data_IF_064610785513
#
_entry.id   IF_064610785513
#
_cell.length_a   1.000
_cell.length_b   1.000
_cell.length_c   1.000
_cell.angle_alpha   90.00
_cell.angle_beta   90.00
_cell.angle_gamma   90.00
#
_symmetry.space_group_name_H-M   'P 1'
#
loop_
_entity.id
_entity.type
_entity.pdbx_description
1 polymer ?
#
# COMPACT_ATOMS: atom_id res chain seq x y z
N UNK A 1 5.11 23.87 18.59
CA UNK A 1 5.72 22.68 18.44
C UNK A 1 7.10 22.90 19.36
N UNK A 2 6.79 21.46 20.71
CA UNK A 2 7.30 21.63 21.34
C UNK A 2 8.84 21.12 21.70
N UNK A 3 9.44 20.99 20.73
CA UNK A 3 11.14 20.61 20.18
C UNK A 3 11.73 19.03 20.39
N UNK A 4 10.34 18.42 20.76
CA UNK A 4 10.21 16.85 20.32
C UNK A 4 11.20 16.39 19.04
N UNK A 5 11.96 14.95 19.51
CA UNK A 5 12.26 14.59 18.48
C UNK A 5 11.24 13.82 17.20
N UNK A 6 11.01 13.45 15.96
CA UNK A 6 10.75 13.13 15.36
C UNK A 6 11.76 12.65 14.26
N UNK A 7 10.54 11.92 13.56
CA UNK A 7 11.16 10.96 12.51
C UNK A 7 10.80 11.84 11.66
N UNK A 8 11.18 12.21 10.46
CA UNK A 8 11.26 13.20 9.21
C UNK A 8 10.80 12.01 8.39
N UNK A 9 11.42 10.75 7.81
CA UNK A 9 11.43 10.07 7.14
C UNK A 9 9.99 9.44 7.19
N UNK A 10 9.19 9.00 8.35
CA UNK A 10 7.69 8.41 8.70
C UNK A 10 7.10 9.80 8.22
N UNK A 11 7.46 10.92 8.81
CA UNK A 11 6.41 11.91 8.27
C UNK A 11 6.04 11.82 6.82
N UNK A 12 7.48 11.99 6.46
CA UNK A 12 6.80 12.66 4.87
C UNK A 12 6.49 11.52 3.83
N UNK A 13 6.61 10.11 4.32
CA UNK A 13 6.59 8.88 3.99
C UNK A 13 4.68 8.99 4.14
N UNK A 14 4.52 8.56 5.38
CA UNK A 14 2.77 8.85 5.89
C UNK A 14 1.93 10.46 5.24
N UNK A 15 2.81 11.63 5.07
CA UNK A 15 2.21 12.45 4.54
C UNK A 15 1.98 12.20 2.75
N UNK A 16 2.65 12.11 1.82
CA UNK A 16 3.05 11.55 1.03
C UNK A 16 1.84 10.27 0.81
N UNK A 17 1.62 9.35 1.38
CA UNK A 17 1.11 8.39 1.26
C UNK A 17 -0.71 8.72 1.49
N UNK A 18 -0.90 9.67 2.51
CA UNK A 18 -2.08 10.32 2.46
C UNK A 18 -2.58 11.34 1.26
N UNK A 19 -1.47 11.72 0.90
CA UNK A 19 -2.22 12.67 -0.43
C UNK A 19 -2.76 11.64 -1.56
N UNK A 20 -1.88 10.60 -2.11
CA UNK A 20 -2.33 9.39 -2.64
C UNK A 20 -3.86 8.94 -2.36
N UNK A 21 -3.67 8.34 -1.22
CA UNK A 21 -5.18 7.94 -0.73
C UNK A 21 -5.95 8.72 -1.18
N UNK A 22 -5.92 9.98 -0.45
CA UNK A 22 -7.00 11.86 -0.79
C UNK A 22 -7.02 11.25 -2.57
N UNK A 23 -6.55 11.52 -2.86
CA UNK A 23 -6.62 11.63 -4.33
C UNK A 23 -7.03 10.23 -5.00
N UNK A 24 -7.14 9.28 -4.44
CA UNK A 24 -7.38 7.68 -4.79
C UNK A 24 -8.71 7.13 -4.40
N UNK A 25 -9.15 7.42 -2.91
CA UNK A 25 -10.01 6.98 -2.24
C UNK A 25 -11.01 8.34 -1.57
N UNK A 26 -10.09 9.62 -2.19
CA UNK A 26 -11.07 11.02 -1.64
C UNK A 26 -11.31 11.20 -0.08
N UNK A 27 -10.34 10.28 0.69
CA UNK A 27 -9.86 10.08 1.98
C UNK A 27 -8.46 10.11 2.43
N UNK A 28 -8.48 11.22 3.81
CA UNK A 28 -7.25 11.35 4.35
C UNK A 28 -7.49 10.61 5.58
N UNK A 29 -6.61 10.02 5.65
CA UNK A 29 -6.35 9.17 7.07
C UNK A 29 -5.83 10.33 8.06
N UNK A 30 -5.91 9.11 9.09
CA UNK A 30 -5.09 10.04 10.46
C UNK A 30 -3.90 9.10 10.08
N UNK A 31 -2.75 10.40 10.59
CA UNK A 31 -1.23 9.65 10.80
C UNK A 31 -1.43 8.76 11.77
N UNK A 32 -1.95 8.55 13.10
CA UNK A 32 -2.15 7.19 13.65
C UNK A 32 -2.92 6.36 13.56
N UNK A 33 -3.92 6.59 12.13
CA UNK A 33 -4.75 5.44 12.25
C UNK A 33 -4.21 3.82 11.88
N UNK A 34 -4.09 3.09 13.07
CA UNK A 34 -3.71 1.71 12.94
C UNK A 34 -4.13 0.54 11.21
N UNK A 35 -4.57 0.95 10.60
CA UNK A 35 -4.98 -0.08 9.11
C UNK A 35 -3.75 0.72 8.74
N UNK A 36 -3.62 2.50 8.21
CA UNK A 36 -3.03 3.10 7.40
C UNK A 36 -1.78 2.73 7.35
N UNK A 37 -0.70 2.85 9.35
CA UNK A 37 0.17 2.31 9.58
C UNK A 37 0.63 0.99 9.24
N UNK A 38 -0.23 0.16 9.42
CA UNK A 38 -0.02 -1.31 8.90
C UNK A 38 0.26 -1.51 7.45
N UNK A 39 -0.41 -0.89 6.58
CA UNK A 39 -0.29 -0.55 5.27
C UNK A 39 1.05 -0.26 4.57
N UNK A 40 1.33 0.62 5.67
CA UNK A 40 2.82 1.58 5.04
C UNK A 40 3.73 0.43 5.35
N UNK A 41 3.57 -0.14 6.62
CA UNK A 41 4.77 -0.79 6.90
C UNK A 41 4.89 -2.01 6.30
N UNK A 42 3.95 -2.74 5.65
CA UNK A 42 4.18 -3.92 4.74
C UNK A 42 4.51 -3.17 3.39
N UNK A 43 4.40 -2.06 2.88
CA UNK A 43 4.45 -1.39 1.77
C UNK A 43 5.80 -1.40 1.90
N UNK A 44 6.29 -0.70 2.48
CA UNK A 44 7.95 -0.42 2.89
C UNK A 44 8.83 -1.73 3.13
N UNK A 45 8.40 -3.09 3.91
CA UNK A 45 8.70 -3.95 3.72
C UNK A 45 8.79 -4.57 2.15
N UNK A 46 7.57 -4.91 1.23
CA UNK A 46 7.50 -4.64 0.48
C UNK A 46 9.07 -4.76 -0.74
N UNK A 47 9.02 -3.07 -0.30
CA UNK A 47 10.16 -2.12 -1.26
C UNK A 47 11.34 -2.58 -0.86
N UNK A 48 11.75 -2.94 0.13
CA UNK A 48 12.95 -3.52 0.73
C UNK A 48 12.73 -4.65 -0.05
N UNK A 49 12.17 -5.55 -0.14
CA UNK A 49 12.21 -6.96 -0.77
C UNK A 49 12.02 -7.20 -2.38
N UNK A 50 11.97 -6.16 -3.23
CA UNK A 50 11.73 -5.82 -4.49
C UNK A 50 12.71 -5.80 -5.07
N UNK A 51 13.84 -5.44 -4.56
CA UNK A 51 15.50 -5.76 -5.35
C UNK A 51 15.65 -7.07 -5.81
N UNK A 52 15.29 -8.08 -4.49
CA UNK A 52 15.76 -9.46 -4.25
C UNK A 52 14.56 -10.24 -5.35
N UNK A 53 13.34 -10.02 -5.71
CA UNK A 53 12.60 -10.61 -5.90
C UNK A 53 12.80 -10.18 -7.75
N UNK A 54 13.02 -8.84 -7.90
CA UNK A 54 12.89 -8.95 -9.31
C UNK A 54 13.82 -9.38 -10.75
N UNK A 55 14.74 -10.27 -9.75
CA UNK A 55 15.72 -11.25 -10.61
C UNK A 55 15.09 -12.46 -11.47
N UNK A 56 13.76 -13.00 -10.46
CA UNK A 56 12.94 -13.73 -11.19
C UNK A 56 12.08 -12.96 -12.61
N UNK A 57 12.44 -11.82 -12.85
CA UNK A 57 11.68 -11.57 -13.91
C UNK A 57 12.39 -11.40 -15.11
N UNK A 58 13.87 -11.89 -14.77
CA UNK A 58 14.85 -11.72 -16.30
C UNK A 58 15.15 -13.64 -16.14
N UNK A 59 14.71 -14.19 -15.02
CA UNK A 59 15.19 -15.39 -14.87
C UNK A 59 14.07 -16.26 -14.48
N UNK A 60 13.17 -16.65 -15.24
CA UNK A 60 11.63 -17.13 -14.72
C UNK A 60 11.97 -18.64 -13.86
N UNK A 61 13.17 -19.49 -14.58
CA UNK A 61 13.20 -20.39 -14.31
C UNK A 61 13.58 -20.33 -12.30
N UNK A 62 13.78 -19.63 -11.79
CA UNK A 62 14.01 -19.08 -10.29
C UNK A 62 12.53 -19.13 -9.51
N UNK A 63 11.47 -18.85 -10.37
CA UNK A 63 10.17 -18.80 -9.46
C UNK A 63 9.96 -19.99 -8.99
N UNK A 64 11.04 -21.57 -9.93
CA UNK A 64 10.85 -23.07 -9.65
C UNK A 64 11.39 -23.49 -8.58
N UNK A 65 12.12 -22.87 -7.68
CA UNK A 65 13.45 -23.04 -6.69
C UNK A 65 12.32 -23.78 -5.80
N UNK A 66 12.86 -25.08 -4.92
CA UNK A 66 12.02 -24.99 -3.84
C UNK A 66 12.43 -23.96 -2.96
N UNK A 67 11.47 -23.69 -2.15
CA UNK A 67 11.63 -22.81 -0.68
C UNK A 67 11.33 -21.46 -1.34
N UNK A 68 11.87 -19.96 -0.40
CA UNK A 68 11.60 -18.55 -1.07
C UNK A 68 12.83 -17.89 -1.10
N UNK A 69 13.51 -18.61 -1.96
CA UNK A 69 15.33 -17.99 -2.08
C UNK A 69 15.50 -16.21 -2.26
N UNK A 70 14.16 -16.09 -3.07
CA UNK A 70 14.10 -14.45 -3.62
C UNK A 70 12.91 -13.89 -2.97
N UNK A 71 12.27 -14.02 -1.80
CA UNK A 71 10.83 -13.50 -0.65
C UNK A 71 10.16 -13.24 -2.26
N UNK A 72 9.70 -14.10 -3.32
CA UNK A 72 8.55 -13.84 -3.70
C UNK A 72 7.30 -14.40 -3.49
N UNK A 73 7.16 -15.48 -2.78
CA UNK A 73 6.39 -15.70 -2.47
C UNK A 73 5.63 -14.75 -1.00
N UNK A 74 6.48 -14.21 -0.32
CA UNK A 74 6.74 -13.21 0.55
C UNK A 74 6.25 -11.83 0.33
N UNK A 75 6.36 -11.54 -1.13
CA UNK A 75 5.92 -10.07 -1.55
C UNK A 75 4.82 -10.40 -1.90
N UNK A 76 4.19 -11.48 -2.80
CA UNK A 76 2.90 -11.82 -3.20
C UNK A 76 1.99 -11.63 -1.80
N UNK A 77 2.41 -12.35 -1.13
CA UNK A 77 1.73 -12.34 -0.01
C UNK A 77 1.45 -10.95 1.20
N UNK A 78 2.48 -10.25 0.88
CA UNK A 78 2.32 -8.81 1.33
C UNK A 78 1.68 -8.13 0.89
N UNK A 79 1.16 -8.33 -0.58
CA UNK A 79 0.37 -7.50 -1.39
C UNK A 79 -0.95 -8.04 -1.87
N UNK A 80 -0.96 -9.06 -1.36
CA UNK A 80 -2.19 -9.68 -1.03
C UNK A 80 -3.13 -8.79 0.00
N UNK A 81 -1.97 -9.04 1.18
CA UNK A 81 -2.95 -8.83 3.02
C UNK A 81 -2.96 -6.77 2.23
N UNK A 82 -2.15 -5.89 1.99
CA UNK A 82 -2.99 -4.67 1.12
C UNK A 82 -4.05 -4.60 0.46
N UNK A 83 -4.15 -5.41 -0.47
CA UNK A 83 -5.24 -5.56 -1.73
C UNK A 83 -6.55 -6.11 -0.77
N UNK A 84 -6.38 -6.98 0.42
CA UNK A 84 -8.01 -7.04 1.25
C UNK A 84 -7.81 -6.43 1.97
N UNK A 85 -6.91 -5.30 2.90
CA UNK A 85 -7.57 -4.36 3.38
C UNK A 85 -8.36 -3.09 2.61
N UNK A 86 -7.62 -2.70 1.37
CA UNK A 86 -8.10 -1.96 0.38
C UNK A 86 -9.34 -2.07 -0.53
N UNK A 87 -9.68 -3.82 -0.45
CA UNK A 87 -10.56 -3.51 -0.99
C UNK A 87 -12.47 -3.46 -0.49
N UNK A 88 -11.83 -3.30 1.09
CA UNK A 88 -12.99 -2.88 2.10
C UNK A 88 -13.23 -2.05 1.87
N UNK A 89 -12.00 -0.84 1.31
CA UNK A 89 -12.82 0.33 1.14
C UNK A 89 -13.43 0.69 0.00
N UNK A 90 -12.71 -0.20 -0.91
CA UNK A 90 -12.98 0.14 -2.54
C UNK A 90 -14.56 -0.53 -2.33
N UNK A 91 -14.93 -1.25 -1.54
CA UNK A 91 -16.49 -1.87 -1.53
C UNK A 91 -17.36 -0.85 -0.61
N UNK A 92 -16.82 -0.20 0.24
CA UNK A 92 -17.65 0.88 0.84
C UNK A 92 -17.54 2.30 0.14
N UNK A 93 -16.86 2.10 -0.85
CA UNK A 93 -17.10 3.41 -1.54
C UNK A 93 -17.99 3.26 -3.03
N UNK A 94 -17.71 1.84 -3.35
CA UNK A 94 -18.74 1.65 -4.49
C UNK A 94 -20.49 1.44 -3.98
N UNK A 95 -20.73 1.49 -2.86
CA UNK A 95 -21.85 1.31 -2.41
C UNK A 95 -22.58 2.57 -1.75
N UNK A 96 -21.73 3.63 -2.03
CA UNK A 96 -21.70 5.18 -1.70
C UNK A 96 -21.94 6.28 -2.81
N UNK A 97 -21.11 5.65 -4.29
CA UNK A 97 -21.23 6.05 -5.31
C UNK A 97 -22.33 6.71 -5.94
N UNK A 98 -22.58 8.02 -6.40
CA UNK A 98 -23.32 8.92 -7.41
C UNK A 98 -22.80 8.78 -8.58
N UNK A 99 -23.63 7.96 -9.58
CA UNK A 99 -23.10 8.34 -10.94
C UNK A 99 -23.15 9.43 -11.53
N UNK A 100 -23.73 10.68 -11.21
CA UNK A 100 -23.66 11.66 -11.10
C UNK A 100 -23.16 12.81 -10.64
N UNK A 101 -22.31 12.50 -9.63
CA UNK A 101 -21.34 12.96 -9.21
C UNK A 101 -19.92 12.34 -7.99
N UNK A 102 -18.98 11.71 -9.32
CA UNK A 102 -18.01 10.91 -8.70
C UNK A 102 -16.94 11.60 -7.77
N UNK A 103 -16.49 11.45 -6.74
CA UNK A 103 -15.71 11.79 -5.45
C UNK A 103 -14.62 11.75 -5.60
N UNK A 104 -13.88 11.04 -6.40
CA UNK A 104 -12.33 10.55 -6.51
C UNK A 104 -11.94 9.80 -7.57
N UNK A 105 -10.73 9.08 -7.36
CA UNK A 105 -10.19 8.26 -8.82
C UNK A 105 -10.89 7.47 -9.16
N UNK A 106 -11.18 6.43 -8.20
CA UNK A 106 -11.87 5.58 -8.14
C UNK A 106 -13.21 5.36 -8.59
N UNK A 107 -14.25 6.15 -8.55
CA UNK A 107 -15.51 6.37 -8.91
C UNK A 107 -15.40 6.92 -10.45
N UNK A 108 -14.29 7.15 -11.00
CA UNK A 108 -14.26 7.12 -12.16
C UNK A 108 -13.48 5.67 -13.04
N UNK A 109 -13.35 4.71 -12.31
CA UNK A 109 -12.98 3.60 -12.60
C UNK A 109 -14.28 2.62 -13.09
#
# INVERSE_FOLDING_TARGET
TNGQDFDPKYCLQTATSNIICSISFGKRFDYSDPDFVEILNIFDSNMKLSGGTSIVNYFPILENMPGDPFKCSQCLENVAKIQAKLSVWVEHHKKTLDPEKPRDFIDYY
#
